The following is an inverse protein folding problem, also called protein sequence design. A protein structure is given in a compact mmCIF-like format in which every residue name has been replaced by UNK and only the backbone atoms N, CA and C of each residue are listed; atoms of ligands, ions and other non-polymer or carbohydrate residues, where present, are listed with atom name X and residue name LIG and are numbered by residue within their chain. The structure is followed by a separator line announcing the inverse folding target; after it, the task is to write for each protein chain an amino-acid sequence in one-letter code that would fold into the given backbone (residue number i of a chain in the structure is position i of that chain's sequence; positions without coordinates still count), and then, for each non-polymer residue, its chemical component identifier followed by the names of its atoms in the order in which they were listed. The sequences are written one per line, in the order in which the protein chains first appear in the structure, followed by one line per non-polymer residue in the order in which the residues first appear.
data_IF_826798298642
#
_entry.id   IF_826798298642
#
_cell.length_a   1.000
_cell.length_b   1.000
_cell.length_c   1.000
_cell.angle_alpha   90.00
_cell.angle_beta   90.00
_cell.angle_gamma   90.00
#
_symmetry.space_group_name_H-M   'P 1'
#
loop_
_entity.id
_entity.type
_entity.pdbx_description
1 polymer ?
#
# COMPACT_ATOMS: atom_id res chain seq x y z
N UNK A 1 5.36 -6.75 -26.16
CA UNK A 1 5.78 -5.46 -27.05
C UNK A 1 7.38 -5.68 -26.73
N UNK A 2 8.18 -5.64 -27.56
CA UNK A 2 9.50 -5.74 -27.55
C UNK A 2 10.55 -4.16 -27.28
N UNK A 3 9.79 -3.27 -26.39
CA UNK A 3 9.88 -2.10 -26.18
C UNK A 3 10.45 -2.56 -24.89
N UNK A 4 11.86 -1.40 -24.50
CA UNK A 4 12.33 -0.98 -22.92
C UNK A 4 11.42 -1.26 -21.41
N UNK A 5 11.16 -2.28 -20.37
CA UNK A 5 10.39 -1.19 -19.73
C UNK A 5 10.76 -1.42 -18.19
N UNK A 6 10.37 -0.29 -18.08
CA UNK A 6 10.87 -0.39 -16.50
C UNK A 6 9.55 0.11 -15.51
N UNK A 7 9.65 -0.36 -13.92
CA UNK A 7 8.61 -0.51 -13.39
C UNK A 7 8.93 -0.86 -11.94
N UNK A 8 8.29 0.38 -11.17
CA UNK A 8 8.85 0.18 -9.73
C UNK A 8 7.60 0.09 -8.69
N UNK A 9 7.72 -0.54 -7.19
CA UNK A 9 7.38 -0.18 -5.79
C UNK A 9 8.25 0.33 -5.09
N UNK A 10 7.46 1.06 -3.82
CA UNK A 10 8.03 1.56 -2.35
C UNK A 10 7.70 0.56 -1.32
N UNK A 11 8.72 0.27 -0.73
CA UNK A 11 8.50 -0.90 0.64
C UNK A 11 7.44 -0.08 1.43
N UNK A 12 7.05 0.96 1.39
CA UNK A 12 6.11 1.59 2.41
C UNK A 12 4.64 2.02 1.42
N UNK A 13 3.83 1.58 0.49
CA UNK A 13 3.05 1.89 -0.33
C UNK A 13 1.65 2.43 0.65
N UNK A 14 1.59 1.29 1.71
CA UNK A 14 0.57 1.88 3.04
C UNK A 14 0.52 2.71 3.60
N UNK A 15 1.68 3.82 3.44
CA UNK A 15 1.37 4.84 3.83
C UNK A 15 0.80 5.47 3.50
N UNK A 16 0.36 5.35 2.11
CA UNK A 16 -0.74 6.22 1.25
C UNK A 16 -2.18 5.90 1.78
N UNK A 17 -2.33 4.46 1.93
CA UNK A 17 -3.60 4.36 2.89
C UNK A 17 -4.07 4.30 4.07
N UNK A 18 -2.67 4.73 5.17
CA UNK A 18 -2.87 5.31 6.33
C UNK A 18 -2.87 7.32 6.24
N UNK A 19 -2.56 7.51 5.03
CA UNK A 19 -2.98 8.82 5.20
C UNK A 19 -4.67 8.74 4.43
N UNK A 20 -4.85 8.16 3.74
CA UNK A 20 -5.96 8.60 3.30
C UNK A 20 -7.16 7.92 4.59
N UNK A 21 -7.35 6.85 5.54
CA UNK A 21 -7.99 6.49 6.65
C UNK A 21 -8.26 7.69 7.36
N UNK A 22 -7.33 8.78 7.27
CA UNK A 22 -7.51 10.04 8.25
C UNK A 22 -8.92 10.76 7.39
N UNK A 23 -9.46 10.46 5.82
CA UNK A 23 -10.82 11.11 5.43
C UNK A 23 -11.37 10.12 5.53
N UNK A 24 -11.45 9.18 6.49
CA UNK A 24 -12.43 8.24 6.52
C UNK A 24 -13.16 8.39 7.58
N UNK A 25 -14.65 8.12 7.86
CA UNK A 25 -14.70 8.24 9.75
C UNK A 25 -14.31 7.10 10.35
N UNK A 26 -13.86 7.18 11.79
CA UNK A 26 -13.77 5.94 12.70
C UNK A 26 -14.66 4.87 12.50
N UNK A 27 -15.98 5.31 12.75
CA UNK A 27 -16.78 4.44 12.64
C UNK A 27 -16.46 3.33 11.63
N UNK A 28 -16.65 3.77 10.56
CA UNK A 28 -16.40 2.96 9.60
C UNK A 28 -15.11 1.51 9.40
N UNK A 29 -14.40 1.80 10.80
CA UNK A 29 -12.96 0.76 10.51
C UNK A 29 -13.79 0.03 11.71
N UNK A 30 -14.05 0.73 12.60
CA UNK A 30 -14.60 -0.12 13.61
C UNK A 30 -15.89 -1.11 13.22
N UNK A 31 -17.05 -0.88 11.91
CA UNK A 31 -17.98 -1.87 11.55
C UNK A 31 -17.26 -2.93 10.48
N UNK A 32 -15.96 -2.35 9.59
CA UNK A 32 -15.16 -3.39 9.35
C UNK A 32 -14.64 -4.38 10.14
N UNK A 33 -13.63 -4.34 10.89
CA UNK A 33 -12.96 -4.80 12.38
C UNK A 33 -14.24 -6.08 12.88
N UNK A 34 -15.19 -5.08 13.20
CA UNK A 34 -16.39 -6.10 13.75
C UNK A 34 -17.36 -6.81 13.24
N UNK A 35 -17.07 -6.82 11.55
CA UNK A 35 -17.73 -8.28 10.35
C UNK A 35 -16.77 -8.28 9.32
N UNK A 36 -15.44 -8.67 10.04
CA UNK A 36 -14.47 -8.47 9.08
C UNK A 36 -13.95 -9.54 8.09
N UNK A 37 -14.64 -11.33 8.23
CA UNK A 37 -14.77 -12.15 7.43
C UNK A 37 -15.77 -11.00 6.64
N UNK A 38 -16.91 -10.98 7.17
CA UNK A 38 -18.11 -10.50 5.87
C UNK A 38 -17.18 -9.44 4.82
N UNK A 39 -16.64 -8.88 5.39
CA UNK A 39 -16.23 -7.65 4.41
C UNK A 39 -15.03 -7.89 3.93
N UNK A 40 -13.88 -9.36 3.91
CA UNK A 40 -13.26 -9.68 3.33
C UNK A 40 -13.74 -10.78 2.21
N UNK A 41 -14.98 -11.54 2.88
CA UNK A 41 -15.61 -12.21 1.96
C UNK A 41 -16.25 -11.33 0.66
N UNK A 42 -16.89 -10.03 0.77
CA UNK A 42 -17.02 -9.17 0.00
C UNK A 42 -16.60 -8.37 -0.90
N UNK A 43 -14.81 -8.16 -0.51
CA UNK A 43 -14.03 -7.61 -1.38
C UNK A 43 -13.15 -8.99 -2.35
N UNK A 44 -13.05 -9.85 -2.37
CA UNK A 44 -12.78 -10.70 -2.76
C UNK A 44 -13.73 -11.44 -3.87
N UNK A 45 -15.39 -10.92 -3.31
CA UNK A 45 -16.53 -11.25 -4.61
C UNK A 45 -16.85 -10.28 -5.55
N UNK A 46 -15.47 -8.78 -5.52
CA UNK A 46 -15.81 -8.14 -6.77
C UNK A 46 -14.62 -8.77 -7.95
N UNK A 47 -14.16 -9.93 -7.45
CA UNK A 47 -13.36 -10.71 -8.86
C UNK A 47 -14.17 -11.85 -8.90
N UNK A 48 -14.38 -12.71 -8.36
CA UNK A 48 -14.98 -14.23 -8.10
C UNK A 48 -16.37 -14.62 -7.24
N UNK A 49 -17.31 -15.12 -7.79
CA UNK A 49 -18.68 -15.90 -7.40
C UNK A 49 -18.59 -16.77 -6.95
N UNK A 50 -17.32 -17.61 -6.39
CA UNK A 50 -17.00 -19.14 -6.20
C UNK A 50 -17.24 -18.93 -4.46
N UNK A 51 -17.87 -19.55 -3.80
CA UNK A 51 -18.51 -19.40 -2.67
C UNK A 51 -16.96 -20.10 -2.00
N UNK A 52 -16.31 -20.78 -1.88
CA UNK A 52 -15.22 -21.94 -1.56
C UNK A 52 -14.10 -20.79 -1.32
N UNK A 53 -13.64 -19.80 -2.41
CA UNK A 53 -12.87 -19.27 -3.03
C UNK A 53 -12.87 -18.13 -1.95
N UNK A 54 -14.04 -17.35 -1.98
CA UNK A 54 -14.51 -16.26 -0.76
C UNK A 54 -13.62 -16.47 0.11
N UNK A 55 -14.39 -17.74 0.64
CA UNK A 55 -14.49 -17.87 2.08
C UNK A 55 -12.72 -18.82 2.67
N UNK A 56 -12.35 -19.30 1.72
CA UNK A 56 -10.92 -19.70 1.71
C UNK A 56 -10.30 -18.12 2.00
N UNK A 57 -10.00 -17.73 0.81
CA UNK A 57 -9.29 -16.69 0.79
C UNK A 57 -9.81 -15.22 1.91
N UNK A 58 -10.72 -14.97 2.44
CA UNK A 58 -11.55 -14.28 3.55
C UNK A 58 -10.54 -14.86 4.68
N UNK A 59 -10.11 -16.45 4.91
CA UNK A 59 -9.38 -17.12 6.24
C UNK A 59 -8.00 -16.81 6.07
N UNK A 60 -7.81 -17.13 4.93
CA UNK A 60 -5.92 -16.34 4.79
C UNK A 60 -5.78 -15.25 4.90
N UNK A 61 -6.25 -13.88 4.63
CA UNK A 61 -6.02 -12.79 4.12
C UNK A 61 -6.12 -12.02 5.85
N UNK A 62 -7.39 -13.04 6.52
CA UNK A 62 -7.46 -12.56 7.93
C UNK A 62 -6.17 -13.46 8.99
N UNK A 63 -5.65 -14.44 8.90
CA UNK A 63 -4.41 -15.30 9.12
C UNK A 63 -2.70 -14.54 8.70
N UNK A 64 -2.88 -13.64 7.80
CA UNK A 64 -2.09 -13.39 7.57
C UNK A 64 -1.68 -12.21 7.86
N UNK A 65 -2.80 -10.96 7.43
CA UNK A 65 -2.92 -9.59 8.03
C UNK A 65 -3.38 -9.36 9.44
N UNK A 66 -4.21 -10.01 10.08
CA UNK A 66 -5.41 -9.25 10.81
C UNK A 66 -5.37 -10.25 11.99
N UNK A 67 -3.69 -10.42 12.89
CA UNK A 67 -3.07 -10.89 14.08
C UNK A 67 -3.56 -10.51 15.68
N UNK A 68 -3.32 -9.10 15.46
CA UNK A 68 -3.17 -8.58 16.48
C UNK A 68 -4.29 -7.27 15.89
N UNK A 69 -5.47 -7.18 16.25
CA UNK A 69 -6.56 -6.09 15.68
C UNK A 69 -6.37 -5.21 16.54
N UNK A 70 -6.48 -4.86 17.76
CA UNK A 70 -6.37 -4.11 18.65
C UNK A 70 -4.88 -3.51 19.41
N UNK A 71 -4.85 -2.25 19.40
CA UNK A 71 -5.62 -0.92 19.30
C UNK A 71 -6.11 -0.43 17.72
N UNK A 72 -7.54 0.03 17.46
CA UNK A 72 -8.10 0.44 16.31
C UNK A 72 -6.78 0.74 15.56
N UNK A 73 -5.52 1.47 16.06
CA UNK A 73 -3.97 1.94 15.11
C UNK A 73 -4.24 0.66 14.88
N UNK A 74 -3.71 -0.54 15.19
CA UNK A 74 -3.19 -1.85 14.40
C UNK A 74 -4.32 -2.45 13.24
N UNK A 75 -5.42 -2.42 13.54
CA UNK A 75 -6.64 -2.70 12.68
C UNK A 75 -6.74 -1.35 10.85
N UNK A 76 -6.10 -0.35 11.35
CA UNK A 76 -6.30 0.37 10.46
C UNK A 76 -4.88 0.59 9.58
N UNK A 77 -4.02 0.33 10.45
CA UNK A 77 -2.72 -0.26 9.57
C UNK A 77 -2.48 -1.82 8.86
N UNK A 78 -3.01 -2.61 9.59
CA UNK A 78 -3.49 -3.99 9.02
C UNK A 78 -4.31 -4.12 7.45
N UNK A 79 -5.47 -3.22 7.23
CA UNK A 79 -6.74 -2.67 6.34
C UNK A 79 -5.39 -2.10 5.66
N UNK A 80 -4.67 -0.92 5.41
CA UNK A 80 -3.49 -0.23 5.02
C UNK A 80 -2.53 -1.05 4.42
N UNK A 81 -2.07 -2.00 4.95
CA UNK A 81 -0.90 -3.07 4.23
C UNK A 81 -1.72 -3.74 3.11
N UNK A 82 -2.76 -4.20 3.78
CA UNK A 82 -3.47 -5.54 2.48
C UNK A 82 -4.10 -4.35 1.43
N UNK A 83 -4.70 -3.26 1.74
CA UNK A 83 -4.94 -2.21 0.00
C UNK A 83 -3.61 -2.13 -0.52
N UNK A 84 -2.32 -1.93 0.34
CA UNK A 84 -1.06 -1.71 -0.46
C UNK A 84 -0.66 -2.59 -1.20
N UNK A 85 -0.28 -4.23 -0.66
CA UNK A 85 -0.53 -5.26 -1.14
C UNK A 85 -1.61 -5.59 -2.55
N UNK A 86 -2.74 -5.37 -2.16
CA UNK A 86 -4.23 -5.47 -3.93
C UNK A 86 -3.53 -4.42 -4.49
N UNK A 87 -3.59 -3.26 -4.27
CA UNK A 87 -3.33 -1.85 -4.99
C UNK A 87 -2.06 -1.39 -5.95
N UNK A 88 -0.94 -2.07 -5.11
CA UNK A 88 0.08 -1.83 -6.08
C UNK A 88 1.69 -3.45 -5.93
N UNK A 89 1.01 -4.07 -4.43
CA UNK A 89 2.30 -5.22 -4.69
C UNK A 89 2.19 -6.13 -5.52
N UNK A 90 1.19 -6.61 -5.80
CA UNK A 90 0.35 -7.55 -6.75
C UNK A 90 0.41 -7.23 -8.34
N UNK A 91 -0.11 -6.24 -8.34
CA UNK A 91 -0.08 -5.79 -9.80
C UNK A 91 1.29 -5.69 -10.49
N UNK A 92 2.44 -5.37 -9.30
CA UNK A 92 3.90 -5.16 -9.51
C UNK A 92 4.02 -6.07 -9.90
N UNK A 93 3.94 -7.35 -9.26
CA UNK A 93 4.73 -8.55 -9.44
C UNK A 93 4.04 -9.51 -10.47
N UNK A 94 3.15 -9.19 -10.38
CA UNK A 94 2.16 -9.97 -11.59
C UNK A 94 2.47 -9.50 -12.70
N UNK A 95 2.93 -7.99 -12.79
CA UNK A 95 3.75 -7.50 -14.16
C UNK A 95 4.88 -8.12 -14.54
N UNK A 96 5.76 -7.63 -13.78
CA UNK A 96 7.49 -8.14 -14.00
C UNK A 96 7.02 -9.94 -14.41
N UNK A 97 6.35 -10.81 -13.61
CA UNK A 97 6.03 -11.96 -14.23
C UNK A 97 5.67 -11.86 -15.49
N UNK A 98 4.57 -11.23 -16.22
CA UNK A 98 4.64 -10.79 -17.59
C UNK A 98 4.88 -10.51 -18.53
N UNK A 99 6.27 -9.57 -17.99
CA UNK A 99 6.73 -8.92 -19.12
C UNK A 99 8.81 -9.29 -19.35
N UNK A 100 8.51 -10.26 -18.23
CA UNK A 100 10.24 -10.53 -18.04
C UNK A 100 10.79 -11.45 -19.33
N UNK A 101 9.88 -11.89 -20.31
CA UNK A 101 10.34 -12.53 -21.74
C UNK A 101 10.22 -12.04 -23.25
N UNK A 102 9.83 -10.44 -22.72
CA UNK A 102 8.88 -9.62 -23.42
C UNK A 102 10.09 -8.44 -24.24
N UNK A 103 11.17 -8.62 -23.66
CA UNK A 103 11.97 -7.22 -23.58
C UNK A 103 13.08 -7.22 -22.75
N UNK A 104 13.67 -6.17 -22.91
CA UNK A 104 14.87 -5.49 -21.56
C UNK A 104 13.64 -5.08 -20.61
N UNK A 105 13.61 -6.13 -19.66
CA UNK A 105 12.68 -5.74 -18.39
C UNK A 105 13.49 -5.35 -16.98
N UNK A 106 13.17 -4.23 -16.57
CA UNK A 106 13.92 -3.80 -14.72
C UNK A 106 13.15 -3.28 -14.20
N UNK A 107 13.21 -3.96 -12.78
CA UNK A 107 12.01 -4.08 -11.38
C UNK A 107 12.71 -3.52 -10.93
N UNK A 108 12.60 -2.25 -9.66
CA UNK A 108 12.50 -1.87 -8.41
C UNK A 108 12.01 -1.70 -7.40
N UNK A 109 12.66 -2.31 -5.87
CA UNK A 109 11.61 -1.77 -5.08
C UNK A 109 12.14 -0.51 -4.58
N UNK A 110 11.84 0.68 -4.13
CA UNK A 110 12.29 1.63 -3.31
C UNK A 110 12.42 1.62 -1.76
N UNK A 111 13.36 1.94 -1.46
CA UNK A 111 13.58 1.60 0.30
C UNK A 111 14.04 2.57 1.03
N UNK A 112 14.51 3.75 -0.14
CA UNK A 112 15.63 4.83 0.48
C UNK A 112 14.22 5.94 0.79
N UNK A 113 14.49 6.22 2.60
CA UNK A 113 13.64 7.26 2.93
C UNK A 113 15.06 8.37 2.85
N UNK A 114 14.49 9.40 2.04
CA UNK A 114 14.90 10.48 2.15
C UNK A 114 14.37 11.96 2.81
N UNK A 115 15.08 12.69 3.63
CA UNK A 115 14.89 13.78 4.03
C UNK A 115 13.29 14.31 3.95
N UNK A 116 12.60 14.18 2.94
CA UNK A 116 11.13 14.68 2.74
C UNK A 116 10.56 13.76 2.70
N UNK A 117 10.67 12.29 2.95
CA UNK A 117 9.80 10.90 3.01
C UNK A 117 9.12 11.05 4.25
N UNK A 118 7.66 10.83 4.01
CA UNK A 118 7.34 10.99 5.40
C UNK A 118 6.86 12.57 5.97
N UNK A 119 7.28 14.12 5.50
CA UNK A 119 7.14 14.85 5.96
C UNK A 119 5.86 15.40 4.93
N UNK A 120 5.38 16.20 5.07
CA UNK A 120 4.63 17.45 4.65
C UNK A 120 5.40 18.77 4.26
N UNK A 121 4.62 19.41 3.13
CA UNK A 121 5.35 20.71 2.52
C UNK A 121 5.64 21.96 3.95
N UNK A 122 4.86 21.78 4.75
CA UNK A 122 4.83 22.34 5.85
C UNK A 122 5.44 21.90 7.05
N UNK A 123 5.97 20.74 7.46
CA UNK A 123 7.09 19.95 8.07
C UNK A 123 6.80 19.25 8.82
N UNK A 124 5.32 18.70 9.03
CA UNK A 124 4.54 18.30 9.48
C UNK A 124 5.03 16.53 9.45
N UNK A 125 5.21 15.74 10.31
CA UNK A 125 5.96 14.48 10.23
C UNK A 125 4.49 13.41 9.77
N UNK A 126 4.40 13.02 8.58
CA UNK A 126 3.09 12.05 8.33
C UNK A 126 3.16 10.77 8.49
N UNK A 127 4.90 10.63 8.53
CA UNK A 127 4.90 9.03 8.83
C UNK A 127 5.87 8.64 9.54
N UNK A 128 6.09 8.36 10.62
CA UNK A 128 7.04 7.92 11.31
C UNK A 128 7.99 6.78 10.97
N UNK A 129 7.68 5.79 10.14
CA UNK A 129 8.03 4.36 10.00
C UNK A 129 9.43 4.80 9.23
N UNK A 130 10.34 3.71 9.05
CA UNK A 130 11.75 3.72 8.25
C UNK A 130 11.52 2.88 6.58
N UNK A 131 10.66 3.74 6.49
CA UNK A 131 10.42 3.58 4.67
C UNK A 131 10.33 4.59 3.77
N UNK A 132 10.34 3.96 2.28
CA UNK A 132 10.09 5.03 0.99
C UNK A 132 8.38 4.78 1.23
N UNK A 133 7.79 6.07 1.34
CA UNK A 133 6.14 5.67 0.66
C UNK A 133 6.10 6.09 -0.41
N UNK A 134 4.39 6.22 -0.71
CA UNK A 134 4.06 6.43 -1.56
C UNK A 134 4.19 7.84 -2.75
N UNK A 135 4.52 7.33 -4.02
CA UNK A 135 5.40 9.07 -4.85
C UNK A 135 6.39 9.20 -4.36
N UNK A 136 7.32 8.90 -3.17
CA UNK A 136 8.37 9.39 -2.41
C UNK A 136 9.46 9.32 -3.80
N UNK A 137 9.98 8.75 -4.97
CA UNK A 137 10.92 8.42 -6.01
C UNK A 137 10.82 9.88 -7.10
N UNK A 138 9.35 10.69 -6.85
CA UNK A 138 9.71 11.26 -7.51
C UNK A 138 10.45 12.81 -6.84
N UNK A 139 10.63 12.52 -5.39
CA UNK A 139 11.22 13.13 -4.97
C UNK A 139 12.77 13.35 -5.02
N UNK A 140 13.05 12.72 -5.83
CA UNK A 140 14.89 12.25 -6.25
C UNK A 140 14.77 12.42 -7.86
N UNK A 141 13.51 12.36 -8.80
CA UNK A 141 14.10 12.54 -9.67
C UNK A 141 13.52 13.94 -10.13
N UNK A 142 12.71 14.82 -9.38
CA UNK A 142 12.60 16.32 -9.30
C UNK A 142 13.06 17.31 -8.07
N UNK A 143 13.77 18.41 -8.40
CA UNK A 143 14.38 19.04 -7.36
C UNK A 143 12.71 19.45 -6.41
N UNK A 144 12.17 18.58 -5.74
CA UNK A 144 10.83 18.98 -4.73
C UNK A 144 11.54 19.71 -3.28
N UNK A 145 12.37 19.66 -3.35
CA UNK A 145 13.15 20.96 -2.13
C UNK A 145 12.47 22.24 -2.22
N UNK A 146 12.47 22.92 -2.95
CA UNK A 146 11.99 23.85 -3.39
C UNK A 146 10.42 24.22 -3.03
N UNK A 147 9.64 22.93 -2.79
CA UNK A 147 8.20 22.96 -2.46
C UNK A 147 8.05 22.30 -0.70
N UNK A 148 9.15 22.33 -0.22
CA UNK A 148 9.33 21.62 0.95
C UNK A 148 10.42 23.17 1.93
N UNK A 149 10.14 24.37 2.52
CA UNK A 149 10.37 24.96 2.57
C UNK A 149 10.29 25.41 4.21
N UNK A 150 10.06 24.71 4.72
CA UNK A 150 9.87 24.14 6.34
C UNK A 150 11.27 22.96 6.62
N UNK A 151 11.51 22.31 5.86
CA UNK A 151 12.61 21.73 5.73
C UNK A 151 13.98 22.40 5.50
N UNK A 152 14.85 22.48 6.04
CA UNK A 152 16.11 22.86 6.53
C UNK A 152 17.33 22.09 6.22
#
# INVERSE_FOLDING_TARGET
SSKPWITSTANGEYTLYLTMSKMVSPSWFENVRNNLTSYLESWIGQHTTDSAVKREGAQMLKNYYFQVMEPMENFTRDMAMLHADDGFIFPFLFNIEKQKNNGPTWAFRNEYKGELSGVSPWGEVTCVDDVAGHADTIKYYFNRRSTFPSVS
#
